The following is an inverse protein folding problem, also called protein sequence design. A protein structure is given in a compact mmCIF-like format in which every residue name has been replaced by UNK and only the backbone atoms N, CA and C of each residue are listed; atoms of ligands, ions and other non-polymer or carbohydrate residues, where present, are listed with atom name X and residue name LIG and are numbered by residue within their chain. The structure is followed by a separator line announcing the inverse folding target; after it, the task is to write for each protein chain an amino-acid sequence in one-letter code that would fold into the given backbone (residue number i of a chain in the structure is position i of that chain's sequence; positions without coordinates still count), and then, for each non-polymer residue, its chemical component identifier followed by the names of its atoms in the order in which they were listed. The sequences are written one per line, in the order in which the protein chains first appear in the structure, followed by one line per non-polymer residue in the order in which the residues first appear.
data_IF_771828380968
#
_entry.id   IF_771828380968
#
_cell.length_a   1.000
_cell.length_b   1.000
_cell.length_c   1.000
_cell.angle_alpha   90.00
_cell.angle_beta   90.00
_cell.angle_gamma   90.00
#
_symmetry.space_group_name_H-M   'P 1'
#
loop_
_entity.id
_entity.type
_entity.pdbx_description
1 polymer ?
#
# COMPACT_ATOMS: atom_id res chain seq x y z
N UNK A 1 9.34 -21.44 -26.01
CA UNK A 1 8.68 -20.05 -26.11
C UNK A 1 7.57 -19.59 -24.85
N UNK A 2 7.18 -20.58 -24.30
CA UNK A 2 6.16 -20.41 -23.31
C UNK A 2 6.96 -19.75 -21.84
N UNK A 3 8.55 -20.12 -21.69
CA UNK A 3 8.60 -19.68 -20.51
C UNK A 3 9.38 -18.27 -21.11
N UNK A 4 9.77 -17.47 -22.06
CA UNK A 4 9.96 -16.16 -22.47
C UNK A 4 8.50 -15.12 -22.26
N UNK A 5 7.62 -15.78 -22.66
CA UNK A 5 6.56 -15.18 -22.44
C UNK A 5 6.03 -14.77 -20.58
N UNK A 6 6.46 -15.66 -19.90
CA UNK A 6 6.07 -16.01 -18.75
C UNK A 6 6.84 -15.04 -17.97
N UNK A 7 7.99 -15.09 -18.52
CA UNK A 7 9.55 -14.25 -17.98
C UNK A 7 8.77 -12.53 -18.27
N UNK A 8 8.97 -12.40 -19.57
CA UNK A 8 8.20 -10.95 -19.94
C UNK A 8 6.85 -10.12 -18.75
N UNK A 9 5.82 -11.33 -18.74
CA UNK A 9 5.04 -10.40 -18.10
C UNK A 9 5.21 -10.44 -16.90
N UNK A 10 6.12 -11.09 -15.90
CA UNK A 10 6.93 -10.65 -14.62
C UNK A 10 7.75 -9.67 -14.44
N UNK A 11 8.02 -8.94 -15.91
CA UNK A 11 8.94 -7.43 -15.67
C UNK A 11 8.00 -6.61 -15.83
N UNK A 12 6.70 -6.32 -16.59
CA UNK A 12 5.31 -5.65 -16.53
C UNK A 12 4.73 -5.44 -15.03
N UNK A 13 5.31 -6.37 -14.68
CA UNK A 13 3.99 -6.25 -13.21
C UNK A 13 4.40 -5.34 -12.18
N UNK A 14 3.70 -4.03 -12.04
CA UNK A 14 3.51 -3.11 -11.08
C UNK A 14 3.37 -3.22 -9.68
N UNK A 15 4.57 -2.89 -9.09
CA UNK A 15 3.74 -2.81 -7.57
C UNK A 15 3.25 -1.46 -6.45
N UNK A 16 2.24 -1.88 -6.59
CA UNK A 16 1.29 -0.99 -5.84
C UNK A 16 2.16 -0.34 -4.10
N UNK A 17 1.88 1.30 -4.42
CA UNK A 17 2.36 1.78 -3.13
C UNK A 17 1.14 2.65 -2.70
N UNK A 18 0.76 2.67 -1.39
CA UNK A 18 -0.13 3.54 -0.71
C UNK A 18 0.93 4.21 0.42
N UNK A 19 0.79 5.05 0.58
CA UNK A 19 1.69 6.46 0.94
C UNK A 19 2.68 6.81 0.20
N UNK A 20 2.59 6.64 -1.16
CA UNK A 20 3.68 6.80 -1.82
C UNK A 20 4.38 8.43 -1.71
N UNK A 21 3.29 9.36 -0.79
CA UNK A 21 4.25 10.64 -0.61
C UNK A 21 4.71 10.44 0.60
N UNK A 22 4.75 9.77 1.31
CA UNK A 22 5.62 9.22 2.58
C UNK A 22 7.02 9.73 2.38
N UNK A 23 7.90 9.84 3.26
CA UNK A 23 9.17 9.63 3.01
C UNK A 23 9.87 8.42 2.71
N UNK A 24 9.06 6.99 3.42
CA UNK A 24 9.28 6.23 2.54
C UNK A 24 8.87 5.41 1.10
N UNK A 25 7.72 6.49 1.35
CA UNK A 25 7.06 5.82 -0.36
C UNK A 25 8.24 6.66 -1.06
N UNK A 26 8.63 7.79 -0.79
CA UNK A 26 9.76 8.66 -1.87
C UNK A 26 10.93 7.77 -2.18
N UNK A 27 11.57 6.84 -1.00
CA UNK A 27 12.61 6.07 -0.90
C UNK A 27 12.25 4.85 -1.77
N UNK A 28 11.37 4.16 -1.64
CA UNK A 28 10.83 3.15 -2.74
C UNK A 28 10.44 3.27 -3.64
N UNK A 29 9.90 4.81 -4.22
CA UNK A 29 9.91 4.71 -5.33
C UNK A 29 11.51 5.52 -5.90
N UNK A 30 12.16 5.74 -5.70
CA UNK A 30 13.94 6.05 -6.20
C UNK A 30 14.30 4.71 -6.08
N UNK A 31 14.19 3.88 -5.59
CA UNK A 31 14.45 2.66 -6.01
C UNK A 31 13.96 1.32 -6.87
N UNK A 32 12.69 1.89 -7.07
CA UNK A 32 12.07 1.19 -7.67
C UNK A 32 12.53 1.71 -9.37
N UNK A 33 12.60 3.34 -9.10
CA UNK A 33 13.08 3.51 -10.87
C UNK A 33 14.61 3.30 -11.47
N UNK A 34 15.30 3.26 -9.79
CA UNK A 34 16.69 2.74 -10.13
C UNK A 34 16.78 0.89 -10.50
N UNK A 35 15.97 -0.14 -10.41
CA UNK A 35 15.62 -1.19 -10.52
C UNK A 35 14.64 -1.23 -11.98
N UNK A 36 14.63 -0.51 -12.28
CA UNK A 36 13.49 -0.41 -13.55
C UNK A 36 12.41 -1.41 -13.60
N UNK A 37 11.77 -1.07 -12.12
CA UNK A 37 10.50 -1.65 -11.61
C UNK A 37 9.33 -1.04 -12.20
N UNK A 38 8.29 -0.67 -12.50
CA UNK A 38 6.86 -0.44 -12.26
C UNK A 38 6.06 -0.28 -11.77
N UNK A 39 6.04 0.74 -10.83
CA UNK A 39 5.28 1.38 -9.60
C UNK A 39 4.33 2.30 -10.13
N UNK A 40 2.92 1.62 -8.95
CA UNK A 40 1.94 2.17 -9.52
C UNK A 40 1.69 3.17 -8.00
N UNK A 41 2.01 4.32 -7.56
CA UNK A 41 2.01 5.67 -6.60
C UNK A 41 0.68 5.74 -6.26
N UNK A 42 0.01 5.82 -5.33
CA UNK A 42 -1.35 5.97 -4.60
C UNK A 42 -0.97 7.54 -4.05
N UNK A 43 -1.59 8.46 -4.03
CA UNK A 43 -2.05 9.29 -3.48
C UNK A 43 -3.40 9.75 -3.19
N UNK A 44 -3.58 10.48 -2.31
CA UNK A 44 -5.42 11.26 -2.00
C UNK A 44 -5.33 11.70 -2.99
N UNK A 45 -4.40 13.14 -3.08
CA UNK A 45 -4.19 14.32 -4.27
C UNK A 45 -3.88 13.34 -5.79
N UNK A 46 -4.45 13.90 -7.02
CA UNK A 46 -4.18 13.11 -7.99
C UNK A 46 -2.82 13.83 -8.59
N UNK A 47 -1.75 13.42 -8.98
CA UNK A 47 -0.37 14.12 -8.71
C UNK A 47 -0.14 13.05 -10.22
N UNK A 48 -1.42 13.36 -11.22
CA UNK A 48 -0.50 12.28 -13.04
C UNK A 48 0.45 13.44 -13.57
N UNK A 49 0.86 14.79 -12.86
CA UNK A 49 1.63 15.11 -13.67
C UNK A 49 3.47 15.03 -13.18
N UNK A 50 3.47 14.19 -11.82
CA UNK A 50 4.48 13.97 -11.83
C UNK A 50 4.78 12.13 -12.17
N UNK A 51 3.96 11.63 -13.34
CA UNK A 51 4.44 10.22 -13.62
C UNK A 51 5.86 10.60 -14.49
N UNK A 52 6.14 9.55 -14.59
CA UNK A 52 7.29 9.25 -15.38
C UNK A 52 7.97 7.78 -15.67
N UNK A 53 8.79 7.56 -16.20
CA UNK A 53 9.48 6.03 -16.79
C UNK A 53 9.26 5.25 -15.49
N UNK A 54 8.50 4.50 -15.15
CA UNK A 54 8.90 3.12 -14.26
C UNK A 54 7.95 3.63 -13.79
N UNK A 55 7.18 5.14 -13.46
CA UNK A 55 6.29 5.59 -12.54
C UNK A 55 4.98 6.20 -12.88
N UNK A 56 3.51 5.60 -12.13
CA UNK A 56 2.39 5.91 -12.32
C UNK A 56 2.13 6.53 -11.22
N UNK A 57 1.07 7.39 -11.51
CA UNK A 57 0.78 8.16 -10.18
C UNK A 57 -0.79 7.97 -10.23
N UNK A 58 -1.61 7.41 -9.32
CA UNK A 58 -3.17 7.46 -9.08
C UNK A 58 -3.12 8.20 -8.17
N UNK A 59 -4.90 8.67 -8.39
CA UNK A 59 -5.62 8.70 -6.91
C UNK A 59 -6.17 7.82 -6.24
N UNK A 60 -6.00 7.76 -4.91
CA UNK A 60 -6.94 6.84 -3.93
C UNK A 60 -8.35 7.26 -3.96
N UNK A 61 -9.48 6.25 -3.80
CA UNK A 61 -10.26 6.77 -3.90
C UNK A 61 -10.62 7.37 -2.48
N UNK A 62 -11.98 8.14 -1.86
CA UNK A 62 -12.06 8.54 -0.91
C UNK A 62 -12.69 6.49 -0.29
N UNK A 63 -12.10 6.28 0.97
CA UNK A 63 -12.39 5.36 1.93
C UNK A 63 -13.40 4.87 1.96
N UNK A 64 -14.63 5.47 1.74
CA UNK A 64 -16.10 5.02 1.69
C UNK A 64 -16.56 4.40 0.09
N UNK A 65 -15.72 4.66 -0.70
CA UNK A 65 -16.26 4.59 -2.44
C UNK A 65 -15.82 3.32 -2.42
N UNK A 66 -17.20 2.05 -2.86
CA UNK A 66 -16.75 0.81 -3.25
C UNK A 66 -16.83 1.37 -5.20
N UNK A 67 -15.56 1.28 -5.49
CA UNK A 67 -14.93 1.22 -7.06
C UNK A 67 -15.54 0.00 -7.64
N UNK A 68 -17.13 -0.43 -8.46
CA UNK A 68 -17.14 -1.00 -9.41
C UNK A 68 -16.77 -1.21 -10.74
N UNK A 69 -15.05 -1.05 -11.27
CA UNK A 69 -14.90 -1.18 -12.20
C UNK A 69 -13.85 -2.53 -12.67
N UNK A 70 -14.19 -2.93 -13.64
CA UNK A 70 -12.97 -4.17 -14.16
C UNK A 70 -12.03 -3.45 -14.39
N UNK A 71 -10.71 -4.85 -14.95
CA UNK A 71 -9.84 -4.73 -15.82
C UNK A 71 -8.71 -3.34 -15.53
N UNK A 72 -8.52 -3.47 -14.20
CA UNK A 72 -7.17 -2.41 -13.52
C UNK A 72 -6.51 -3.98 -14.05
N UNK A 73 -5.32 -3.10 -14.41
CA UNK A 73 -3.85 -4.26 -14.52
C UNK A 73 -3.58 -4.70 -12.76
N UNK A 74 -3.62 -5.96 -12.56
CA UNK A 74 -3.40 -6.66 -11.48
C UNK A 74 -2.07 -6.15 -10.93
N UNK A 75 -2.26 -5.39 -10.12
CA UNK A 75 -1.15 -5.65 -8.85
C UNK A 75 -1.01 -6.20 -8.01
N UNK A 76 -0.24 -7.37 -8.04
CA UNK A 76 -0.22 -8.59 -7.21
C UNK A 76 0.18 -8.10 -6.12
N UNK A 77 1.46 -7.42 -5.84
CA UNK A 77 2.26 -7.14 -4.92
C UNK A 77 2.38 -5.43 -4.23
N UNK A 78 1.77 -5.16 -3.08
CA UNK A 78 1.57 -4.10 -2.56
C UNK A 78 2.85 -3.75 -1.42
N UNK A 79 2.82 -2.28 -1.34
CA UNK A 79 3.69 -1.84 0.39
C UNK A 79 2.68 -0.91 0.33
N UNK A 80 1.90 -0.91 1.97
CA UNK A 80 1.70 0.45 2.48
C UNK A 80 3.08 0.93 3.33
N UNK A 81 3.09 1.87 3.05
CA UNK A 81 4.25 3.50 3.66
C UNK A 81 3.26 4.35 4.67
N UNK A 82 1.68 4.12 4.59
CA UNK A 82 1.04 5.43 5.09
C UNK A 82 0.76 4.76 6.69
N UNK A 83 0.49 5.22 7.71
CA UNK A 83 0.51 4.91 8.75
C UNK A 83 -0.91 4.00 8.72
N UNK A 84 -0.56 3.00 9.53
CA UNK A 84 -1.44 1.46 9.22
C UNK A 84 -3.13 1.41 9.70
N UNK A 85 -2.96 2.25 10.36
CA UNK A 85 -4.56 2.99 10.54
C UNK A 85 -5.60 3.26 9.78
N UNK A 86 -5.26 4.11 8.39
CA UNK A 86 -5.42 4.08 7.30
C UNK A 86 -5.87 3.06 6.77
N UNK A 87 -5.63 2.34 6.27
CA UNK A 87 -5.10 1.30 5.53
C UNK A 87 -6.77 -0.04 5.61
N UNK A 88 -7.64 -0.14 6.86
CA UNK A 88 -8.90 -0.73 7.00
C UNK A 88 -9.98 0.21 5.94
N UNK A 89 -9.64 1.26 5.78
CA UNK A 89 -10.38 2.41 5.11
C UNK A 89 -10.30 1.69 3.33
N UNK A 90 -9.25 1.22 3.04
CA UNK A 90 -9.02 0.81 1.74
C UNK A 90 -8.90 -0.72 1.46
N UNK A 91 -9.78 -1.64 2.62
CA UNK A 91 -9.64 -3.13 2.22
C UNK A 91 -10.37 -3.14 0.82
N UNK A 92 -11.43 -2.80 0.69
CA UNK A 92 -12.11 -3.20 -0.20
C UNK A 92 -11.82 -2.47 -1.60
N UNK A 93 -11.04 -1.74 -2.02
CA UNK A 93 -10.04 -1.20 -3.12
C UNK A 93 -9.46 -2.00 -3.00
N UNK A 94 -8.34 -2.43 -2.35
CA UNK A 94 -7.68 -3.57 -2.41
C UNK A 94 -8.07 -4.79 -3.04
N UNK A 95 -9.27 -5.41 -2.27
CA UNK A 95 -9.40 -6.62 -3.45
C UNK A 95 -9.77 -6.35 -4.60
N UNK A 96 -10.05 -4.86 -4.93
CA UNK A 96 -10.51 -5.05 -6.60
C UNK A 96 -9.20 -5.42 -7.52
N UNK A 97 -7.92 -5.64 -6.88
CA UNK A 97 -6.53 -5.82 -7.68
C UNK A 97 -6.12 -7.32 -7.33
N UNK A 98 -7.25 -7.98 -6.36
CA UNK A 98 -6.32 -9.39 -5.84
C UNK A 98 -5.16 -9.81 -5.52
N UNK A 99 -4.91 -8.42 -4.43
CA UNK A 99 -3.47 -8.70 -3.93
C UNK A 99 -2.93 -10.35 -3.37
N UNK A 100 -1.53 -10.54 -3.69
CA UNK A 100 -1.34 -12.12 -3.34
C UNK A 100 -0.16 -11.72 -2.28
N UNK A 101 0.44 -10.38 -2.18
CA UNK A 101 0.86 -10.24 -1.29
C UNK A 101 1.24 -8.55 -0.69
N UNK A 102 0.81 -8.30 0.30
CA UNK A 102 1.00 -7.03 0.65
C UNK A 102 2.49 -7.02 1.84
N UNK A 103 3.48 -6.15 1.81
CA UNK A 103 3.68 -5.42 2.93
C UNK A 103 3.42 -4.36 3.30
N UNK A 104 2.93 -4.34 5.03
CA UNK A 104 2.34 -2.83 5.76
C UNK A 104 3.72 -2.46 6.90
N UNK A 105 3.92 -1.51 6.86
CA UNK A 105 4.73 -0.70 7.88
C UNK A 105 3.59 -0.29 8.50
N UNK A 106 4.38 -0.96 10.24
CA UNK A 106 3.93 -0.17 11.62
C UNK A 106 4.46 0.40 12.50
N UNK A 107 4.62 0.67 13.83
CA UNK A 107 5.39 0.85 14.41
C UNK A 107 5.43 0.43 15.92
N UNK A 108 6.79 0.11 16.31
CA UNK A 108 7.27 0.03 17.65
C UNK A 108 7.08 0.81 18.80
N UNK A 109 5.90 1.97 18.60
CA UNK A 109 5.27 2.54 19.62
C UNK A 109 3.77 1.76 19.74
N UNK A 110 3.71 0.80 19.23
CA UNK A 110 2.32 -0.16 20.06
C UNK A 110 3.04 -0.59 21.24
N UNK A 111 4.39 -0.99 21.22
CA UNK A 111 4.67 -1.89 22.74
C UNK A 111 5.42 -0.86 23.31
N UNK A 112 6.46 0.40 22.76
CA UNK A 112 6.89 1.27 23.53
C UNK A 112 5.48 2.20 24.41
N UNK A 113 5.18 2.61 23.82
CA UNK A 113 3.82 4.03 24.51
C UNK A 113 2.66 2.77 25.42
N UNK A 114 2.20 1.86 25.49
CA UNK A 114 1.33 1.46 25.44
C UNK A 114 1.22 1.53 27.30
N UNK A 115 1.89 1.69 27.93
CA UNK A 115 1.97 2.00 29.55
C UNK A 115 2.74 3.13 29.70
N UNK A 116 2.35 4.47 28.75
CA UNK A 116 2.62 5.30 29.06
C UNK A 116 1.88 6.03 29.93
N UNK A 117 2.33 7.37 30.60
CA UNK A 117 1.30 8.21 31.37
C UNK A 117 0.85 9.09 30.98
N UNK A 118 1.21 9.24 29.43
CA UNK A 118 0.65 10.08 28.63
C UNK A 118 -0.73 9.72 28.00
N UNK A 119 -1.90 9.93 28.46
CA UNK A 119 -2.76 9.27 27.35
C UNK A 119 -2.94 9.02 25.84
N UNK A 120 -2.64 10.13 25.32
CA UNK A 120 -2.27 10.54 24.18
C UNK A 120 -1.54 9.89 23.65
N UNK A 121 0.14 9.22 23.73
CA UNK A 121 0.79 8.11 23.23
C UNK A 121 -0.05 7.01 23.95
N UNK A 122 -0.74 6.39 24.81
CA UNK A 122 -1.63 5.08 24.82
C UNK A 122 -2.55 5.13 23.68
N UNK A 123 -3.67 5.97 23.35
CA UNK A 123 -4.25 5.75 22.50
C UNK A 123 -4.06 5.81 21.52
N UNK A 124 -2.38 6.00 21.21
CA UNK A 124 -1.92 5.66 19.82
C UNK A 124 -1.80 4.49 19.90
N UNK A 125 -0.75 3.92 20.51
CA UNK A 125 -0.33 2.59 20.82
C UNK A 125 -1.79 1.59 20.89
N UNK A 126 -2.73 1.70 21.36
CA UNK A 126 -3.99 1.16 21.18
C UNK A 126 -4.57 0.94 19.74
N UNK A 127 -4.39 2.61 19.03
CA UNK A 127 -4.68 2.39 17.76
C UNK A 127 -4.11 1.54 16.69
N UNK A 128 -2.47 1.36 16.81
CA UNK A 128 -1.87 0.32 16.14
C UNK A 128 -2.08 -1.03 16.07
N UNK A 129 -2.54 -1.24 18.10
CA UNK A 129 -2.60 -2.61 17.96
C UNK A 129 -4.02 -3.51 17.47
N UNK A 130 -4.88 -1.84 17.16
CA UNK A 130 -6.30 -2.56 16.79
C UNK A 130 -6.38 -2.30 15.36
N UNK A 131 -5.16 -1.66 14.30
CA UNK A 131 -5.08 -1.76 12.95
C UNK A 131 -4.30 -3.12 12.64
N UNK A 132 -3.52 -3.53 13.38
CA UNK A 132 -2.52 -4.87 13.05
C UNK A 132 -3.56 -5.56 13.43
N UNK A 133 -4.55 -6.06 14.23
CA UNK A 133 -5.46 -7.06 14.25
C UNK A 133 -6.47 -6.76 13.14
N UNK A 134 -6.75 -5.96 12.58
CA UNK A 134 -8.06 -5.97 11.69
C UNK A 134 -7.12 -6.33 10.47
N UNK A 135 -5.91 -5.96 10.38
CA UNK A 135 -5.25 -6.01 9.04
C UNK A 135 -4.82 -7.71 8.87
N UNK A 136 -4.49 -8.02 9.98
CA UNK A 136 -4.43 -9.90 10.52
C UNK A 136 -5.46 -10.72 10.28
N UNK A 137 -7.12 -10.48 10.79
CA UNK A 137 -8.17 -10.98 10.10
C UNK A 137 -8.13 -10.37 8.86
N UNK A 138 -8.16 -9.61 8.12
CA UNK A 138 -8.36 -9.53 6.64
C UNK A 138 -7.85 -10.50 5.93
N UNK A 139 -6.09 -10.29 6.08
CA UNK A 139 -5.77 -11.29 5.54
C UNK A 139 -5.88 -12.69 5.34
N UNK A 140 -6.39 -13.05 6.55
CA UNK A 140 -6.60 -14.52 6.61
C UNK A 140 -7.93 -14.55 5.84
N UNK A 141 -8.44 -14.20 5.85
CA UNK A 141 -9.81 -13.96 4.65
C UNK A 141 -9.63 -14.52 3.56
N UNK A 142 -8.63 -13.64 2.92
CA UNK A 142 -8.08 -13.27 1.55
C UNK A 142 -6.95 -13.71 0.86
#
# INVERSE_FOLDING_TARGET
MLQAHKILNMTTQSIGIIGATSLVGQCLIQQGIAQKRHITAFSRRLLTNQNQSYVTWQQLPPATQKETDGDKNKILFWICAAPIWVLPGYFDFLLTFKPQRMIVLSSTSRFTKQNSSDLNEQAVAQKLADSEALLESWANLH
#
